data_IF_108119431042
#
_entry.id   IF_108119431042
#
_cell.length_a   1.000
_cell.length_b   1.000
_cell.length_c   1.000
_cell.angle_alpha   90.00
_cell.angle_beta   90.00
_cell.angle_gamma   90.00
#
_symmetry.space_group_name_H-M   'P 1'
#
loop_
_entity.id
_entity.type
_entity.pdbx_description
1 polymer ?
#
# COMPACT_ATOMS: atom_id res chain seq x y z
N UNK A 1 -5.45 1.64 -38.23
CA UNK A 1 -5.43 2.32 -36.47
C UNK A 1 -6.61 1.39 -35.68
N UNK A 2 -6.23 0.12 -34.92
CA UNK A 2 -7.52 -0.28 -33.94
C UNK A 2 -7.44 0.07 -32.56
N UNK A 3 -8.05 0.94 -32.44
CA UNK A 3 -8.65 1.18 -30.61
C UNK A 3 -8.70 0.05 -29.48
N UNK A 4 -7.79 0.23 -29.19
CA UNK A 4 -7.81 -0.73 -28.14
C UNK A 4 -8.61 -0.63 -27.03
N UNK A 5 -9.77 -1.19 -27.04
CA UNK A 5 -10.75 -1.01 -26.01
C UNK A 5 -10.32 -1.77 -24.65
N UNK A 6 -10.34 -1.04 -23.84
CA UNK A 6 -9.66 -1.13 -22.16
C UNK A 6 -10.54 -2.23 -21.74
N UNK A 7 -9.56 -3.65 -21.47
CA UNK A 7 -10.54 -4.70 -20.79
C UNK A 7 -11.08 -4.60 -19.74
N UNK A 8 -12.42 -5.07 -19.42
CA UNK A 8 -12.74 -5.98 -18.40
C UNK A 8 -13.14 -4.66 -16.84
N UNK A 9 -13.92 -4.85 -16.73
CA UNK A 9 -15.08 -4.13 -15.47
C UNK A 9 -15.15 -5.37 -14.34
N UNK A 10 -13.88 -5.64 -13.65
CA UNK A 10 -13.83 -5.91 -12.66
C UNK A 10 -13.95 -4.23 -11.78
N UNK A 11 -14.67 -4.41 -10.92
CA UNK A 11 -14.31 -3.19 -9.70
C UNK A 11 -12.98 -3.14 -9.27
N UNK A 12 -12.72 -1.83 -9.40
CA UNK A 12 -11.17 -1.17 -9.15
C UNK A 12 -11.25 -2.28 -7.74
N UNK A 13 -10.16 -2.98 -7.28
CA UNK A 13 -9.43 -3.40 -5.63
C UNK A 13 -10.75 -3.64 -4.86
N UNK A 14 -11.85 -4.34 -5.32
CA UNK A 14 -12.54 -5.21 -4.35
C UNK A 14 -11.83 -6.57 -3.77
N UNK A 15 -12.03 -6.27 -2.47
CA UNK A 15 -12.24 -7.43 -1.47
C UNK A 15 -13.59 -7.88 -1.25
N UNK A 16 -13.92 -8.81 -1.25
CA UNK A 16 -15.24 -9.55 -1.04
C UNK A 16 -15.30 -9.62 0.03
N UNK A 17 -14.70 -9.80 1.42
CA UNK A 17 -14.58 -10.06 2.94
C UNK A 17 -14.27 -8.53 3.40
N UNK A 18 -13.94 -7.42 3.06
CA UNK A 18 -13.75 -6.27 3.47
C UNK A 18 -14.83 -5.69 3.51
N UNK A 19 -15.96 -5.89 3.33
CA UNK A 19 -17.66 -5.32 3.80
C UNK A 19 -17.72 -5.72 5.33
N UNK A 20 -17.26 -7.23 5.00
CA UNK A 20 -17.57 -8.13 6.73
C UNK A 20 -16.36 -7.97 7.30
N UNK A 21 -15.24 -7.42 7.55
CA UNK A 21 -14.28 -7.66 8.58
C UNK A 21 -14.45 -6.55 9.39
N UNK A 22 -15.87 -5.72 9.79
CA UNK A 22 -15.99 -5.12 10.79
C UNK A 22 -14.87 -4.01 11.34
N UNK A 23 -14.27 -3.43 10.03
CA UNK A 23 -13.28 -1.99 10.43
C UNK A 23 -13.90 -0.58 10.45
N UNK A 24 -14.64 -0.98 9.97
CA UNK A 24 -15.65 0.84 9.98
C UNK A 24 -14.84 1.56 8.69
N UNK A 25 -14.21 0.62 8.30
CA UNK A 25 -12.98 1.81 6.66
C UNK A 25 -12.24 2.25 7.39
N UNK A 26 -11.81 2.42 8.68
CA UNK A 26 -10.32 2.87 9.01
C UNK A 26 -8.97 2.84 8.52
N UNK A 27 -8.92 2.62 6.73
CA UNK A 27 -8.13 2.74 5.73
C UNK A 27 -8.19 4.00 5.07
N UNK A 28 -9.83 4.57 5.29
CA UNK A 28 -9.68 5.81 5.11
C UNK A 28 -9.48 7.13 6.06
N UNK A 29 -9.27 6.70 7.29
CA UNK A 29 -8.58 7.88 8.37
C UNK A 29 -7.42 8.23 7.53
N UNK A 30 -6.88 9.34 7.55
CA UNK A 30 -5.52 10.30 7.04
C UNK A 30 -5.06 11.03 8.26
N UNK A 31 -4.47 10.09 9.11
CA UNK A 31 -3.57 10.74 10.75
C UNK A 31 -2.34 11.26 10.46
N UNK A 32 -1.95 12.25 11.07
CA UNK A 32 -0.40 13.21 10.84
C UNK A 32 0.79 11.86 10.34
N UNK A 33 1.00 12.05 9.06
CA UNK A 33 1.87 11.54 8.25
C UNK A 33 1.47 10.51 7.39
N UNK A 34 0.41 9.96 7.57
CA UNK A 34 -0.04 8.81 6.04
C UNK A 34 -0.72 9.76 5.43
N UNK A 35 -0.36 9.27 4.16
CA UNK A 35 -0.76 9.85 2.87
C UNK A 35 -1.21 8.62 1.76
N UNK A 36 -1.93 8.91 0.22
CA UNK A 36 -2.01 8.11 -0.45
C UNK A 36 -0.95 8.56 -1.47
N UNK A 37 -0.49 7.56 -1.99
CA UNK A 37 0.94 7.61 -2.55
C UNK A 37 0.15 7.46 -4.07
N UNK A 38 0.63 8.69 -5.20
CA UNK A 38 0.54 8.34 -6.80
C UNK A 38 1.43 8.71 -7.50
N UNK A 39 1.51 7.53 -8.37
CA UNK A 39 3.01 7.25 -9.04
C UNK A 39 2.70 8.58 -10.59
N UNK A 40 3.90 8.82 -10.92
CA UNK A 40 3.91 10.01 -11.58
C UNK A 40 3.36 9.27 -13.02
N UNK A 41 2.29 10.50 -13.58
CA UNK A 41 1.65 10.43 -14.91
C UNK A 41 -0.10 10.11 -14.00
N UNK A 42 -0.20 9.63 -13.09
CA UNK A 42 -1.33 8.89 -12.49
C UNK A 42 -2.36 9.85 -12.28
N UNK A 43 -2.20 11.64 -12.14
CA UNK A 43 -3.23 12.72 -12.06
C UNK A 43 -3.33 13.17 -13.25
N UNK A 44 -2.61 12.92 -14.13
CA UNK A 44 -2.81 13.42 -15.37
C UNK A 44 -3.94 12.43 -16.16
N UNK A 45 -3.49 10.94 -16.27
CA UNK A 45 -4.36 9.98 -16.44
C UNK A 45 -5.90 10.00 -16.15
N UNK A 46 -5.35 10.29 -14.58
CA UNK A 46 -7.35 10.56 -14.23
C UNK A 46 -8.20 11.77 -14.69
N UNK A 47 -7.36 12.60 -14.77
CA UNK A 47 -8.36 14.28 -15.52
C UNK A 47 -8.32 13.88 -16.99
N UNK A 48 -7.71 13.10 -17.85
CA UNK A 48 -7.85 13.08 -19.22
C UNK A 48 -8.93 11.97 -19.35
N UNK A 49 -8.96 10.67 -18.48
CA UNK A 49 -10.47 10.60 -18.20
C UNK A 49 -11.38 10.83 -18.10
N UNK A 50 -11.46 11.97 -17.64
CA UNK A 50 -13.00 12.79 -17.01
C UNK A 50 -13.28 12.82 -15.49
N UNK A 51 -12.51 12.21 -15.01
CA UNK A 51 -12.55 11.74 -13.53
C UNK A 51 -12.39 12.72 -12.41
N UNK A 52 -13.08 13.23 -11.42
CA UNK A 52 -12.92 14.09 -10.79
C UNK A 52 -11.86 13.46 -9.04
N UNK A 53 -11.20 14.83 -9.62
CA UNK A 53 -10.06 14.93 -8.34
C UNK A 53 -10.04 15.51 -7.12
N UNK A 54 -11.28 16.26 -6.93
CA UNK A 54 -11.52 17.81 -6.46
C UNK A 54 -12.00 16.99 -5.01
N UNK A 55 -11.95 15.74 -4.65
CA UNK A 55 -11.82 15.06 -3.09
C UNK A 55 -10.59 14.62 -2.43
N UNK A 56 -9.00 15.01 -3.74
CA UNK A 56 -7.87 14.94 -3.08
C UNK A 56 -6.98 16.09 -2.85
N UNK A 57 -6.52 16.44 -1.79
CA UNK A 57 -5.54 17.40 -1.35
C UNK A 57 -3.98 16.91 -2.11
N UNK A 58 -3.86 17.40 -3.40
CA UNK A 58 -2.49 17.01 -3.71
C UNK A 58 -0.86 17.61 -3.05
N UNK A 59 0.05 17.29 -3.07
CA UNK A 59 1.17 17.66 -3.20
C UNK A 59 2.42 16.86 -4.03
N UNK A 60 3.41 17.48 -4.38
CA UNK A 60 4.21 16.66 -5.34
C UNK A 60 5.10 15.89 -4.64
N UNK A 61 5.65 14.57 -5.04
CA UNK A 61 6.73 14.48 -4.08
C UNK A 61 8.08 14.87 -4.66
N UNK A 62 9.10 14.28 -3.96
CA UNK A 62 10.79 14.84 -4.68
C UNK A 62 11.15 13.92 -5.82
N UNK A 63 10.95 12.57 -5.71
CA UNK A 63 10.81 11.19 -7.00
C UNK A 63 9.86 11.54 -7.85
N UNK A 64 8.99 12.30 -7.93
CA UNK A 64 7.73 12.60 -8.99
C UNK A 64 6.86 11.95 -8.37
N UNK A 65 5.35 11.79 -9.06
CA UNK A 65 3.84 11.65 -8.49
C UNK A 65 3.54 12.70 -7.40
N UNK A 66 2.54 12.28 -6.59
CA UNK A 66 1.83 13.03 -5.58
C UNK A 66 1.44 12.43 -4.08
N UNK A 67 1.76 12.74 -3.33
CA UNK A 67 1.07 12.33 -1.78
C UNK A 67 -0.29 13.19 -1.77
N UNK A 68 -1.46 12.28 -1.43
CA UNK A 68 -2.52 13.02 -1.45
C UNK A 68 -3.25 12.17 0.09
N UNK A 69 -4.19 13.31 0.19
CA UNK A 69 -4.89 13.46 1.31
C UNK A 69 -6.64 13.76 0.75
N UNK A 70 -7.17 12.53 1.45
CA UNK A 70 -8.59 11.95 0.77
C UNK A 70 -9.73 13.07 2.06
N UNK A 71 -9.90 14.05 1.42
CA UNK A 71 -11.20 14.85 2.14
C UNK A 71 -12.53 14.75 1.96
N UNK A 72 -12.61 13.41 0.76
CA UNK A 72 -13.84 12.98 0.48
C UNK A 72 -15.37 12.74 1.82
N UNK A 73 -16.38 13.68 1.51
CA UNK A 73 -17.48 13.71 2.47
C UNK A 73 -17.93 11.66 2.49
N UNK A 74 -18.31 11.46 1.54
CA UNK A 74 -18.87 9.85 1.38
C UNK A 74 -17.32 9.26 0.94
N UNK A 75 -16.35 8.58 1.97
CA UNK A 75 -15.14 7.99 2.01
C UNK A 75 -15.60 6.56 0.87
N UNK A 76 -16.98 5.49 0.91
CA UNK A 76 -17.25 4.68 0.23
C UNK A 76 -16.93 4.87 -1.13
N UNK A 77 -16.78 5.59 -1.83
CA UNK A 77 -16.91 6.34 -3.07
C UNK A 77 -16.25 7.38 -3.95
N UNK A 78 -15.37 7.60 -2.50
CA UNK A 78 -14.48 8.74 -3.11
C UNK A 78 -15.65 9.84 -3.79
N UNK A 79 -16.66 10.53 -2.77
CA UNK A 79 -17.84 11.10 -3.75
C UNK A 79 -17.67 11.11 -5.14
N UNK A 80 -18.05 9.70 -5.75
CA UNK A 80 -18.03 9.59 -7.10
C UNK A 80 -16.74 10.06 -7.83
N UNK A 81 -15.66 10.43 -6.99
CA UNK A 81 -14.47 10.90 -7.70
C UNK A 81 -13.32 9.61 -8.45
N UNK A 82 -12.41 10.10 -8.84
CA UNK A 82 -11.10 9.55 -9.08
C UNK A 82 -10.98 8.48 -7.63
N UNK A 83 -11.01 7.45 -7.55
CA UNK A 83 -10.37 6.47 -6.59
C UNK A 83 -8.32 6.06 -6.88
N UNK A 84 -8.07 6.88 -6.00
CA UNK A 84 -6.27 6.56 -6.30
C UNK A 84 -5.90 4.97 -6.51
N UNK A 85 -5.29 4.75 -7.66
CA UNK A 85 -4.46 3.19 -7.35
C UNK A 85 -4.01 2.47 -5.95
N UNK A 86 -3.11 3.09 -5.29
CA UNK A 86 -2.67 3.19 -3.99
C UNK A 86 -3.98 2.82 -2.83
N UNK A 87 -5.11 3.72 -3.22
CA UNK A 87 -6.55 3.37 -2.16
C UNK A 87 -6.91 1.84 -2.64
N UNK A 88 -6.75 1.70 -4.04
CA UNK A 88 -7.65 0.18 -4.97
C UNK A 88 -6.65 -0.81 -4.55
N UNK A 89 -5.34 -0.37 -4.38
CA UNK A 89 -4.67 -1.56 -3.61
C UNK A 89 -4.48 -2.05 -2.48
N UNK A 90 -4.96 -1.27 -1.51
CA UNK A 90 -4.68 -1.58 -0.14
C UNK A 90 -5.88 -2.75 0.23
N UNK A 91 -5.26 -3.50 1.19
CA UNK A 91 -4.47 -3.07 1.82
C UNK A 91 -2.95 -3.21 1.34
N UNK A 92 -2.96 -3.68 0.02
CA UNK A 92 -1.66 -4.51 -0.36
C UNK A 92 -0.99 -3.08 -1.24
N UNK A 93 0.18 -3.09 -1.09
CA UNK A 93 1.17 -2.18 -1.71
C UNK A 93 2.23 -2.71 -2.78
N UNK A 94 2.19 -2.72 -3.92
CA UNK A 94 3.30 -3.38 -4.80
C UNK A 94 5.11 -3.07 -4.34
N UNK A 95 5.83 -3.90 -4.52
CA UNK A 95 7.19 -4.27 -4.09
C UNK A 95 7.65 -5.01 -5.29
N UNK A 96 9.61 -4.03 -5.34
CA UNK A 96 9.73 -4.74 -6.06
C UNK A 96 10.86 -6.11 -6.01
N UNK A 97 10.79 -7.17 -6.18
CA UNK A 97 12.33 -7.99 -5.59
C UNK A 97 13.56 -6.98 -6.22
N UNK A 98 14.61 -8.20 -5.72
CA UNK A 98 16.01 -7.77 -6.54
C UNK A 98 16.34 -8.17 -8.30
N UNK A 99 15.17 -8.47 -8.75
CA UNK A 99 14.99 -8.96 -10.16
C UNK A 99 14.61 -7.95 -10.69
N UNK A 100 13.47 -6.96 -9.97
CA UNK A 100 12.89 -6.27 -10.72
C UNK A 100 11.35 -6.30 -10.92
N UNK A 101 11.27 -7.40 -10.73
CA UNK A 101 9.74 -7.70 -10.72
C UNK A 101 8.75 -7.55 -9.65
N UNK A 102 7.34 -7.38 -10.23
CA UNK A 102 6.24 -7.19 -8.73
C UNK A 102 6.27 -7.68 -8.39
N UNK A 103 6.01 -7.86 -7.11
CA UNK A 103 4.84 -8.68 -6.04
C UNK A 103 4.33 -7.34 -5.11
N UNK A 104 3.35 -8.08 -4.11
CA UNK A 104 2.57 -7.08 -3.66
C UNK A 104 2.79 -7.42 -1.74
N UNK A 105 4.07 -7.62 -1.21
CA UNK A 105 4.05 -7.97 -0.29
C UNK A 105 4.22 -6.87 1.10
N UNK A 106 3.86 -5.63 0.75
CA UNK A 106 3.52 -4.57 2.03
C UNK A 106 2.05 -4.83 1.87
N UNK A 107 1.34 -5.16 3.35
CA UNK A 107 0.23 -4.91 4.21
C UNK A 107 0.51 -3.44 5.22
N UNK A 108 -0.84 -3.31 4.82
CA UNK A 108 -0.97 -1.87 5.45
C UNK A 108 -1.79 -2.20 6.92
N UNK A 109 -1.29 -1.78 8.23
CA UNK A 109 -1.13 -2.61 9.60
C UNK A 109 -2.64 -2.12 9.75
N UNK A 110 -3.43 -1.00 9.30
CA UNK A 110 -4.47 -0.76 9.40
C UNK A 110 -6.21 -1.94 9.25
N UNK A 111 -5.72 -2.87 8.15
CA UNK A 111 -6.46 -3.60 7.70
C UNK A 111 -6.22 -4.89 8.58
N UNK A 112 -7.64 -5.42 9.25
CA UNK A 112 -7.85 -6.83 9.94
C UNK A 112 -7.82 -7.93 9.23
N UNK A 113 -7.67 -7.65 7.87
CA UNK A 113 -8.03 -9.05 6.71
C UNK A 113 -6.24 -9.83 7.02
N UNK A 114 -6.65 -10.77 6.88
CA UNK A 114 -5.45 -11.99 7.20
C UNK A 114 -5.07 -11.99 5.60
N UNK A 115 -3.57 -12.28 5.55
CA UNK A 115 -2.86 -12.52 4.24
C UNK A 115 -3.88 -13.68 3.28
N UNK A 116 -4.24 -14.71 3.98
CA UNK A 116 -4.76 -15.66 3.27
C UNK A 116 -6.34 -15.03 1.93
N UNK A 117 -7.17 -14.30 3.08
CA UNK A 117 -8.18 -13.64 2.52
C UNK A 117 -7.90 -12.31 1.23
N UNK A 118 -6.57 -11.90 1.42
CA UNK A 118 -5.79 -11.63 0.70
C UNK A 118 -5.52 -11.55 -0.65
N UNK A 119 -5.59 -13.08 -1.06
CA UNK A 119 -3.91 -13.59 -2.07
C UNK A 119 -5.07 -13.26 -3.70
N UNK A 120 -6.10 -13.77 -3.69
CA UNK A 120 -7.00 -12.80 -4.89
C UNK A 120 -6.48 -11.84 -5.11
N UNK A 121 -6.94 -10.75 -4.30
CA UNK A 121 -6.75 -9.49 -4.13
C UNK A 121 -5.11 -9.14 -4.38
N UNK A 122 -3.82 -9.80 -3.94
CA UNK A 122 -2.60 -9.99 -4.55
C UNK A 122 -1.97 -10.08 -5.88
N UNK A 123 -2.98 -10.89 -6.58
CA UNK A 123 -2.99 -11.49 -7.78
C UNK A 123 -3.60 -10.11 -8.91
N UNK A 124 -4.72 -9.31 -8.24
CA UNK A 124 -4.82 -8.61 -9.04
C UNK A 124 -4.02 -6.84 -8.85
N UNK A 125 -3.32 -6.77 -7.48
CA UNK A 125 -2.51 -5.47 -7.17
C UNK A 125 -1.63 -5.62 -8.18
N UNK A 126 -0.74 -7.32 -8.16
CA UNK A 126 0.32 -7.41 -8.99
C UNK A 126 0.18 -7.81 -10.55
N UNK A 127 -0.88 -7.96 -11.31
CA UNK A 127 -1.16 -7.92 -12.63
C UNK A 127 -1.33 -6.38 -12.72
N UNK A 128 -2.48 -5.71 -12.31
CA UNK A 128 -2.71 -4.12 -12.57
C UNK A 128 -1.90 -2.92 -12.36
N UNK A 129 -1.00 -3.46 -11.59
CA UNK A 129 0.78 -2.28 -11.56
C UNK A 129 1.87 -2.80 -12.30
N UNK A 130 1.68 -4.23 -13.23
CA UNK A 130 2.79 -4.32 -14.09
C UNK A 130 1.86 -3.78 -15.45
N UNK A 131 0.58 -3.48 -15.45
CA UNK A 131 0.07 -2.46 -16.48
C UNK A 131 0.93 -1.04 -16.30
N UNK A 132 0.33 -0.73 -14.86
CA UNK A 132 1.05 0.50 -14.70
C UNK A 132 2.39 0.79 -15.44
N UNK A 133 3.30 0.06 -15.16
CA UNK A 133 4.73 -0.08 -15.32
C UNK A 133 4.98 0.05 -16.87
N UNK A 134 4.48 -0.97 -17.72
CA UNK A 134 4.29 -0.61 -19.21
C UNK A 134 3.97 0.27 -19.63
N UNK A 135 2.34 1.17 -19.10
CA UNK A 135 2.40 2.39 -19.46
C UNK A 135 3.08 3.75 -19.12
N UNK A 136 3.77 3.69 -17.97
CA UNK A 136 4.07 4.57 -16.93
C UNK A 136 5.56 4.14 -16.11
N UNK A 137 7.09 4.02 -17.52
CA UNK A 137 8.08 3.26 -16.91
C UNK A 137 8.23 4.29 -15.89
N UNK A 138 7.84 5.70 -15.56
CA UNK A 138 8.49 6.18 -14.53
C UNK A 138 7.69 5.96 -13.19
N UNK A 139 6.70 4.91 -13.06
CA UNK A 139 6.45 4.36 -12.18
C UNK A 139 6.85 3.07 -11.77
N UNK A 140 7.71 2.66 -12.40
CA UNK A 140 8.73 1.55 -11.75
C UNK A 140 9.85 2.03 -10.74
N UNK A 141 10.29 3.06 -11.56
CA UNK A 141 11.45 3.94 -10.91
C UNK A 141 11.07 4.45 -9.36
N UNK A 142 9.56 5.00 -9.87
CA UNK A 142 9.13 5.33 -8.56
C UNK A 142 8.65 4.44 -7.26
N UNK A 143 8.50 3.47 -7.53
CA UNK A 143 8.24 2.24 -6.69
C UNK A 143 9.54 2.09 -5.90
N UNK A 144 10.42 2.01 -6.16
CA UNK A 144 11.79 1.67 -5.83
C UNK A 144 12.29 3.17 -4.21
N UNK A 145 11.58 4.03 -4.93
CA UNK A 145 12.04 4.90 -3.95
C UNK A 145 10.96 5.91 -2.97
N UNK A 146 9.38 5.28 -3.52
CA UNK A 146 8.56 5.83 -2.17
C UNK A 146 8.42 5.65 -1.10
N UNK A 147 8.61 5.93 -0.32
CA UNK A 147 8.34 6.09 1.29
C UNK A 147 7.32 5.79 1.72
N UNK A 148 6.49 4.80 2.39
CA UNK A 148 4.98 4.42 2.69
C UNK A 148 5.14 4.54 4.28
N UNK A 149 3.79 5.36 4.80
CA UNK A 149 3.79 5.00 6.30
C UNK A 149 2.35 4.04 6.26
N UNK A 150 2.71 3.10 7.26
CA UNK A 150 2.04 2.20 7.83
C UNK A 150 1.80 1.12 7.63
N UNK A 151 2.88 0.17 6.56
CA UNK A 151 2.98 -0.76 5.62
C UNK A 151 3.67 -1.80 6.70
N UNK A 152 3.26 -2.74 6.48
CA UNK A 152 4.79 -3.75 6.91
C UNK A 152 4.88 -5.20 5.79
N UNK A 153 5.58 -5.74 6.41
CA UNK A 153 6.45 -6.91 5.31
C UNK A 153 5.61 -7.44 5.40
N UNK A 154 4.93 -8.67 4.47
CA UNK A 154 4.21 -9.83 4.59
C UNK A 154 5.50 -11.23 4.92
N UNK A 155 5.49 -12.17 5.27
CA UNK A 155 6.25 -13.03 5.39
C UNK A 155 6.08 -13.82 3.64
N UNK A 156 6.75 -14.09 3.12
CA UNK A 156 6.83 -14.71 1.98
C UNK A 156 6.16 -15.96 1.97
N UNK A 157 5.32 -16.39 1.77
CA UNK A 157 4.77 -17.95 1.39
C UNK A 157 5.76 -18.49 0.34
N UNK A 158 7.11 -18.91 1.40
CA UNK A 158 7.78 -19.99 0.80
C UNK A 158 6.85 -21.47 0.95
N UNK A 159 7.15 -21.97 -0.63
CA UNK A 159 6.39 -23.44 -0.89
C UNK A 159 6.52 -24.46 -0.09
N UNK A 160 7.33 -24.26 1.44
CA UNK A 160 8.10 -25.23 1.89
C UNK A 160 7.86 -24.43 3.37
N UNK A 161 6.78 -24.69 4.13
CA UNK A 161 6.36 -24.83 5.76
C UNK A 161 7.72 -24.77 6.44
N UNK A 162 8.38 -23.55 6.81
CA UNK A 162 9.19 -23.40 7.74
C UNK A 162 9.12 -22.15 8.42
N UNK A 163 8.44 -22.20 9.51
CA UNK A 163 8.07 -20.68 10.37
C UNK A 163 9.41 -20.56 11.12
N UNK A 164 10.39 -19.53 10.26
CA UNK A 164 11.22 -19.31 11.51
C UNK A 164 10.83 -18.27 12.15
N UNK A 165 10.12 -18.49 13.20
CA UNK A 165 10.27 -17.75 14.29
C UNK A 165 11.71 -17.35 14.49
N UNK A 166 12.20 -16.38 14.09
CA UNK A 166 13.57 -15.78 14.92
C UNK A 166 13.72 -16.10 16.00
N UNK A 167 14.97 -16.80 16.79
CA UNK A 167 14.76 -17.04 17.93
C UNK A 167 15.91 -15.90 18.36
N UNK A 168 16.02 -14.78 19.26
CA UNK A 168 16.50 -13.95 19.55
C UNK A 168 17.94 -14.74 20.17
N UNK A 169 19.38 -14.33 20.10
CA UNK A 169 19.78 -14.72 21.01
C UNK A 169 20.71 -14.17 22.16
N UNK A 170 19.94 -14.80 23.38
CA UNK A 170 20.42 -14.50 24.94
C UNK A 170 21.76 -15.00 24.61
N UNK A 171 22.57 -13.71 24.53
CA UNK A 171 24.02 -13.28 25.26
C UNK A 171 23.64 -12.77 26.77
N UNK A 172 24.46 -12.91 27.45
CA UNK A 172 24.38 -13.00 28.80
C UNK A 172 25.42 -11.74 28.76
N UNK A 173 25.09 -10.49 29.86
CA UNK A 173 26.66 -9.42 30.30
C UNK A 173 26.09 -9.45 31.97
N UNK A 174 26.96 -10.05 32.04
CA UNK A 174 27.31 -9.51 33.83
C UNK A 174 28.20 -8.73 33.76
N UNK A 175 27.61 -7.69 34.34
CA UNK A 175 28.70 -6.22 34.99
C UNK A 175 28.42 -6.22 36.09
N UNK A 176 28.66 -5.72 37.46
CA UNK A 176 28.56 -5.28 38.70
C UNK A 176 28.24 -3.55 38.58
N UNK A 177 27.52 -3.63 39.70
CA UNK A 177 27.24 -2.66 40.93
C UNK A 177 28.06 -1.15 40.74
N UNK A 178 27.13 0.05 41.70
CA UNK A 178 27.52 -0.11 42.88
C UNK A 178 26.32 0.30 43.72
N UNK A 179 26.18 0.18 45.24
CA UNK A 179 25.61 0.24 46.26
C UNK A 179 25.43 1.83 46.08
N UNK A 180 24.06 2.06 46.47
CA UNK A 180 23.70 3.24 47.20
C UNK A 180 24.03 3.09 48.75
N UNK A 181 24.51 4.36 49.58
CA UNK A 181 24.68 4.64 51.15
C UNK A 181 23.42 4.69 51.34
N UNK A 182 23.50 4.96 52.67
CA UNK A 182 22.37 4.81 53.77
C UNK A 182 21.62 5.99 53.75
N UNK A 183 20.76 6.30 55.18
CA UNK A 183 20.69 7.78 55.53
C UNK A 183 19.85 6.88 56.91
N UNK A 184 20.46 7.72 57.82
CA UNK A 184 20.07 7.75 59.30
C UNK A 184 20.43 6.69 60.15
#
# INVERSE_FOLDING_TARGET
>A
MMAATPATTGALGVIPDCATAGCGRTCCEFAEGNYIALYPGEVEAASKSGQSLSHLELAPLPMGGHRAVCRATDKANCDRGYKPLDCASYPLFPTLDSSGALDATLKGAKCPLLAAALEPHRAWVVRYWNEVCQRFPAAQRWLAEVSLVGYQRLPVLTSQGESTASRAPVEAVLAASPRPASPA
#
